data_IF_561027775907
#
_entry.id   IF_561027775907
#
_cell.length_a   1.000
_cell.length_b   1.000
_cell.length_c   1.000
_cell.angle_alpha   90.00
_cell.angle_beta   90.00
_cell.angle_gamma   90.00
#
_symmetry.space_group_name_H-M   'P 1'
#
loop_
_entity.id
_entity.type
_entity.pdbx_description
1 polymer ?
#
# COMPACT_ATOMS: atom_id res chain seq x y z
N UNK A 1 2.37 19.18 8.60
CA UNK A 1 1.56 18.21 7.74
C UNK A 1 1.88 17.30 6.87
N UNK A 2 1.36 16.39 6.74
CA UNK A 2 1.45 15.24 5.59
C UNK A 2 0.84 15.35 4.46
N UNK A 3 1.67 15.71 3.59
CA UNK A 3 1.06 15.94 2.11
C UNK A 3 0.13 14.62 1.78
N UNK A 4 -0.85 14.27 1.51
CA UNK A 4 -1.71 13.22 1.26
C UNK A 4 -2.46 13.94 -0.41
N UNK A 5 -1.71 12.50 -1.12
CA UNK A 5 -2.43 12.32 -2.10
C UNK A 5 -3.49 11.39 -2.63
N UNK A 6 -4.88 11.93 -3.19
CA UNK A 6 -6.08 11.57 -3.17
C UNK A 6 -6.02 11.19 -4.06
N UNK A 7 -6.53 9.73 -4.56
CA UNK A 7 -6.98 8.46 -5.73
C UNK A 7 -8.16 8.74 -6.36
N UNK A 8 -8.66 9.19 -6.88
CA UNK A 8 -10.05 8.97 -7.28
C UNK A 8 -10.02 6.95 -8.21
N UNK A 9 -9.23 6.94 -8.37
CA UNK A 9 -9.19 5.22 -8.85
C UNK A 9 -7.47 4.39 -8.66
N UNK A 10 -7.57 3.44 -8.81
CA UNK A 10 -6.80 2.40 -8.39
C UNK A 10 -5.82 2.98 -9.81
N UNK A 11 -4.64 3.33 -8.82
CA UNK A 11 -3.43 4.03 -9.52
C UNK A 11 -2.66 2.60 -10.36
N UNK A 12 -2.39 3.14 -11.90
CA UNK A 12 -1.73 1.90 -13.03
C UNK A 12 -0.62 1.57 -12.27
N UNK A 13 -0.68 -0.40 -11.99
CA UNK A 13 0.03 -1.06 -11.49
C UNK A 13 1.27 -0.67 -12.16
N UNK A 14 0.83 -1.07 -13.42
CA UNK A 14 2.40 -0.92 -14.31
C UNK A 14 3.05 0.15 -14.47
N UNK A 15 2.55 1.31 -14.51
CA UNK A 15 3.17 2.41 -14.59
C UNK A 15 3.89 2.68 -12.75
N UNK A 16 3.50 2.31 -11.92
CA UNK A 16 3.81 2.73 -11.26
C UNK A 16 4.98 1.32 -10.84
N UNK A 17 4.92 0.30 -11.62
CA UNK A 17 6.35 -0.33 -11.62
C UNK A 17 7.57 -0.19 -12.37
N UNK A 18 6.83 0.64 -13.57
CA UNK A 18 7.91 1.26 -14.55
C UNK A 18 8.54 2.75 -13.88
N UNK A 19 8.08 3.86 -13.06
CA UNK A 19 8.31 4.19 -12.15
C UNK A 19 9.59 3.97 -10.73
N UNK A 20 9.22 3.14 -10.28
CA UNK A 20 9.78 2.19 -9.05
C UNK A 20 11.47 1.76 -9.55
N UNK A 21 10.92 1.22 -10.52
CA UNK A 21 12.09 0.09 -10.94
C UNK A 21 13.08 1.31 -12.23
N UNK A 22 12.59 2.15 -12.50
CA UNK A 22 13.01 3.48 -13.45
C UNK A 22 14.50 3.73 -13.20
N UNK A 23 15.42 3.71 -13.55
CA UNK A 23 17.33 4.45 -12.78
C UNK A 23 16.90 5.75 -12.31
N UNK A 24 17.15 5.53 -10.70
CA UNK A 24 16.66 7.53 -10.32
C UNK A 24 17.91 7.99 -10.30
N UNK A 25 17.90 8.39 -11.85
CA UNK A 25 19.38 9.49 -11.81
C UNK A 25 19.91 10.58 -11.24
N UNK A 26 18.46 10.89 -10.05
CA UNK A 26 19.00 12.28 -9.67
C UNK A 26 18.49 12.37 -8.39
N UNK A 27 18.75 11.17 -7.02
CA UNK A 27 18.48 12.06 -5.80
C UNK A 27 19.81 11.43 -4.61
N UNK A 28 20.99 12.03 -5.11
CA UNK A 28 21.97 11.59 -4.04
C UNK A 28 21.80 13.25 -2.73
N UNK A 29 20.39 13.19 -2.76
CA UNK A 29 20.19 13.96 -1.38
C UNK A 29 20.19 13.24 -0.13
N UNK A 30 21.19 13.58 0.59
CA UNK A 30 21.73 12.73 2.02
C UNK A 30 20.84 13.48 2.63
N UNK A 31 19.25 13.49 2.64
CA UNK A 31 18.45 13.38 3.66
C UNK A 31 17.96 11.95 4.47
N UNK A 32 18.45 11.69 5.31
CA UNK A 32 17.92 10.17 5.88
C UNK A 32 16.55 10.23 6.31
N UNK A 33 15.89 11.33 6.29
CA UNK A 33 14.42 11.75 7.24
C UNK A 33 13.50 11.10 5.65
N UNK A 34 12.60 10.08 5.93
CA UNK A 34 11.50 10.10 5.02
C UNK A 34 10.62 10.94 5.23
N UNK A 35 10.17 11.47 3.78
CA UNK A 35 8.77 12.36 3.68
C UNK A 35 7.51 11.61 5.03
N UNK A 36 7.05 12.79 4.71
CA UNK A 36 5.71 12.90 6.06
C UNK A 36 4.60 12.66 4.53
N UNK A 37 4.94 11.62 3.86
CA UNK A 37 3.41 11.47 2.57
C UNK A 37 2.48 10.48 3.07
N UNK A 38 1.61 10.69 2.26
CA UNK A 38 0.02 9.89 2.22
C UNK A 38 -0.22 9.54 0.75
N UNK A 39 -1.30 8.58 1.34
CA UNK A 39 -2.06 8.11 -0.40
C UNK A 39 -3.46 7.70 0.37
N UNK A 40 -4.54 8.01 -0.38
CA UNK A 40 -5.63 7.90 0.27
C UNK A 40 -6.92 7.53 -1.02
N UNK A 41 -7.62 6.91 -0.61
CA UNK A 41 -8.59 6.58 -1.80
C UNK A 41 -9.79 5.85 -1.02
N UNK A 42 -10.90 6.37 -1.85
CA UNK A 42 -12.20 6.42 -0.97
C UNK A 42 -13.29 5.28 -1.47
N UNK A 43 -14.29 5.21 -0.74
CA UNK A 43 -15.39 4.52 -1.47
C UNK A 43 -15.23 2.73 -2.38
N UNK A 44 -13.94 2.42 -2.11
CA UNK A 44 -13.42 1.47 -2.93
C UNK A 44 -14.46 0.25 -2.44
N UNK A 45 -14.96 -0.35 -3.74
CA UNK A 45 -16.00 -1.60 -3.71
C UNK A 45 -14.98 -2.52 -3.50
N UNK A 46 -15.46 -3.92 -3.09
CA UNK A 46 -14.68 -5.33 -3.53
C UNK A 46 -15.53 -5.75 -4.34
N UNK A 47 -14.27 -5.85 -5.67
CA UNK A 47 -14.27 -6.75 -6.48
C UNK A 47 -14.84 -8.48 -6.41
N UNK A 48 -15.90 -8.74 -6.38
CA UNK A 48 -16.05 -10.12 -5.94
C UNK A 48 -15.09 -11.25 -6.92
N UNK A 49 -15.26 -11.05 -8.04
CA UNK A 49 -13.53 -11.75 -9.03
C UNK A 49 -12.63 -11.78 -7.92
N UNK A 50 -12.09 -10.81 -8.03
CA UNK A 50 -10.70 -10.64 -7.07
C UNK A 50 -10.48 -11.13 -5.46
N UNK A 51 -11.96 -11.27 -5.11
CA UNK A 51 -11.78 -11.72 -3.90
C UNK A 51 -12.03 -13.00 -3.96
N UNK A 52 -12.91 -13.85 -5.02
CA UNK A 52 -12.80 -14.90 -4.94
C UNK A 52 -11.62 -16.04 -5.27
N UNK A 53 -10.73 -15.23 -6.34
CA UNK A 53 -9.35 -15.65 -6.47
C UNK A 53 -8.54 -15.43 -5.22
N UNK A 54 -8.47 -14.52 -4.40
CA UNK A 54 -8.30 -14.44 -3.31
C UNK A 54 -7.88 -15.39 -2.30
N UNK A 55 -9.01 -15.97 -1.97
CA UNK A 55 -9.95 -17.08 -0.89
C UNK A 55 -9.26 -18.37 -1.98
N UNK A 56 -9.27 -18.56 -3.24
CA UNK A 56 -9.27 -19.82 -3.90
C UNK A 56 -7.54 -19.77 -3.48
N UNK A 57 -6.81 -19.19 -3.98
CA UNK A 57 -5.00 -19.01 -3.56
C UNK A 57 -5.38 -19.44 -1.92
N UNK A 58 -5.57 -18.64 -1.53
CA UNK A 58 -5.49 -18.91 0.29
C UNK A 58 -6.07 -19.81 1.42
N UNK A 59 -6.31 -20.67 0.13
CA UNK A 59 -7.78 -21.32 0.73
C UNK A 59 -8.24 -21.07 1.88
N UNK A 60 -9.31 -20.11 1.76
CA UNK A 60 -10.20 -19.33 2.60
C UNK A 60 -11.66 -19.84 1.88
N UNK A 61 -12.47 -20.13 3.27
CA UNK A 61 -13.63 -20.24 2.71
C UNK A 61 -14.57 -18.72 2.84
N UNK A 62 -15.82 -19.05 2.32
CA UNK A 62 -16.49 -17.86 1.40
C UNK A 62 -17.58 -17.78 2.64
N UNK A 63 -17.47 -16.95 4.28
CA UNK A 63 -17.74 -16.50 5.21
C UNK A 63 -18.36 -15.05 5.11
N UNK A 64 -18.57 -14.85 3.95
CA UNK A 64 -19.06 -13.39 4.02
C UNK A 64 -19.11 -11.74 4.37
N UNK A 65 -17.50 -12.40 5.14
CA UNK A 65 -16.49 -11.23 5.74
C UNK A 65 -15.40 -11.06 4.74
N UNK A 66 -15.00 -9.99 4.94
CA UNK A 66 -14.04 -9.67 4.04
C UNK A 66 -12.71 -10.25 4.91
N UNK A 67 -11.62 -11.62 4.47
CA UNK A 67 -10.37 -12.03 5.02
C UNK A 67 -9.40 -10.66 6.13
N UNK A 68 -8.68 -11.03 6.93
CA UNK A 68 -8.04 -9.80 8.02
C UNK A 68 -6.98 -8.92 7.18
N UNK A 69 -6.04 -10.25 5.87
CA UNK A 69 -5.34 -9.56 5.22
C UNK A 69 -5.79 -9.41 3.95
N UNK A 70 -7.03 -9.10 3.17
CA UNK A 70 -7.02 -9.03 1.88
C UNK A 70 -7.19 -6.96 2.19
N UNK A 71 -7.23 -6.30 3.18
CA UNK A 71 -7.08 -4.78 3.12
C UNK A 71 -5.78 -4.68 1.67
N UNK A 72 -4.53 -5.45 2.81
CA UNK A 72 -3.78 -5.16 2.19
C UNK A 72 -3.26 -5.35 1.18
N UNK A 73 -4.00 -6.53 0.15
CA UNK A 73 -4.24 -6.22 -1.26
C UNK A 73 -4.54 -5.14 -1.98
N UNK A 74 -5.82 -4.31 -1.56
CA UNK A 74 -6.43 -3.26 -1.75
C UNK A 74 -5.45 -2.32 -1.88
N UNK A 75 -4.88 -2.26 -0.72
CA UNK A 75 -4.21 -0.95 -0.30
C UNK A 75 -2.62 -1.39 -0.71
N UNK A 76 -2.25 -2.18 -1.53
CA UNK A 76 -0.89 -2.13 -2.28
C UNK A 76 -0.66 -1.46 -3.21
N UNK A 77 -1.66 -0.83 -4.03
CA UNK A 77 -1.23 0.33 -5.16
C UNK A 77 -0.67 1.41 -4.27
N UNK A 78 -1.59 2.13 -3.53
CA UNK A 78 -0.84 2.81 -2.71
C UNK A 78 0.31 3.08 -2.20
N UNK A 79 0.12 1.79 -1.31
CA UNK A 79 1.72 1.72 -1.20
C UNK A 79 2.98 1.86 -1.84
N UNK A 80 2.58 1.19 -3.24
CA UNK A 80 3.82 1.23 -4.25
C UNK A 80 3.50 2.92 -4.56
N UNK A 81 2.72 3.49 -5.06
CA UNK A 81 2.94 4.76 -5.19
C UNK A 81 3.60 5.86 -4.79
N UNK A 82 3.69 5.61 -2.99
CA UNK A 82 4.52 6.23 -2.15
C UNK A 82 5.64 5.69 -2.04
N UNK A 83 5.96 4.63 -2.12
CA UNK A 83 7.16 4.07 -2.55
C UNK A 83 7.94 4.42 -4.06
N UNK A 84 7.20 4.59 -4.97
CA UNK A 84 7.38 5.67 -6.33
C UNK A 84 7.64 7.03 -6.33
N UNK A 85 7.22 7.66 -5.24
CA UNK A 85 6.99 8.63 -4.95
C UNK A 85 8.67 9.86 -5.60
N UNK A 86 8.70 10.95 -6.30
CA UNK A 86 10.07 11.35 -6.43
C UNK A 86 10.71 11.64 -4.74
N UNK A 87 9.68 12.11 -3.97
CA UNK A 87 10.41 12.56 -2.59
C UNK A 87 10.46 11.65 -2.22
N UNK A 88 10.50 10.31 -1.83
CA UNK A 88 10.42 9.18 -1.22
C UNK A 88 12.56 8.36 -2.12
N UNK A 89 13.08 8.57 -0.50
CA UNK A 89 14.36 8.66 -0.99
C UNK A 89 15.34 7.31 -1.17
N UNK A 90 14.58 5.97 -0.95
CA UNK A 90 15.14 5.17 -0.95
C UNK A 90 14.55 4.65 -2.22
N UNK A 91 15.17 3.66 -3.16
CA UNK A 91 15.00 2.88 -4.22
C UNK A 91 14.29 1.58 -3.52
N UNK A 92 13.08 1.54 -3.99
CA UNK A 92 12.09 0.49 -3.75
C UNK A 92 12.82 -0.83 -4.16
N UNK A 93 13.92 -1.68 -5.08
CA UNK A 93 14.39 -2.47 -5.12
C UNK A 93 15.62 -2.26 -4.06
N UNK A 94 15.38 -3.26 -2.95
CA UNK A 94 16.66 -3.40 -1.58
C UNK A 94 15.57 -3.05 -0.44
N UNK A 95 14.58 -2.75 -0.50
CA UNK A 95 13.46 -2.79 0.37
C UNK A 95 12.95 -3.78 1.10
N UNK A 96 13.35 -4.53 1.87
CA UNK A 96 12.81 -5.34 2.60
C UNK A 96 12.15 -4.90 3.58
N UNK A 97 10.80 -6.47 3.67
CA UNK A 97 9.60 -6.25 4.58
C UNK A 97 9.90 -6.84 5.46
N UNK A 98 9.88 -6.35 6.73
CA UNK A 98 10.51 -7.20 8.21
C UNK A 98 9.46 -7.53 8.45
N UNK A 99 8.33 -7.05 8.82
CA UNK A 99 7.21 -7.39 10.11
C UNK A 99 5.92 -6.48 9.33
N UNK A 100 4.85 -7.18 9.25
CA UNK A 100 3.18 -7.20 9.04
C UNK A 100 2.67 -6.92 10.74
N UNK A 101 2.17 -6.04 10.73
CA UNK A 101 1.11 -6.20 12.15
C UNK A 101 -0.57 -5.75 11.71
N UNK A 102 -1.37 -6.78 11.43
CA UNK A 102 -2.58 -6.53 11.16
C UNK A 102 -3.86 -6.40 12.26
N UNK A 103 -4.51 -5.13 12.90
CA UNK A 103 -5.22 -5.26 13.79
C UNK A 103 -6.97 -4.96 13.19
N UNK A 104 -7.47 -5.94 13.27
CA UNK A 104 -9.35 -6.35 13.07
C UNK A 104 -10.26 -5.68 13.98
N UNK A 105 -10.12 -4.53 13.88
CA UNK A 105 -11.00 -4.41 15.14
C UNK A 105 -13.20 -4.34 14.97
N UNK A 106 -13.71 -4.97 13.91
CA UNK A 106 -14.56 -6.01 13.39
C UNK A 106 -14.53 -6.08 11.86
N UNK A 107 -15.57 -7.22 12.10
CA UNK A 107 -15.46 -8.02 10.65
C UNK A 107 -16.25 -7.09 9.84
N UNK A 108 -15.40 -6.89 8.17
CA UNK A 108 -15.94 -6.20 7.05
C UNK A 108 -16.67 -6.88 6.48
N UNK A 109 -18.09 -6.59 5.79
CA UNK A 109 -18.91 -7.03 5.47
C UNK A 109 -18.39 -7.12 3.45
N UNK A 110 -18.48 -8.29 2.45
CA UNK A 110 -17.52 -8.40 1.44
C UNK A 110 -18.85 -6.86 0.44
N UNK A 111 -19.99 -6.28 0.94
CA UNK A 111 -20.95 -5.40 0.21
C UNK A 111 -20.17 -4.54 0.69
N UNK A 112 -19.31 -4.16 1.71
CA UNK A 112 -19.29 -2.42 2.04
C UNK A 112 -18.66 -2.22 1.33
N UNK A 113 -18.58 -0.45 0.99
CA UNK A 113 -17.38 -0.16 1.09
C UNK A 113 -16.34 0.01 1.67
N UNK A 114 -15.06 0.52 1.36
CA UNK A 114 -13.92 0.79 2.51
C UNK A 114 -13.39 2.20 1.94
N UNK A 115 -12.55 2.91 3.16
CA UNK A 115 -12.26 3.75 2.59
C UNK A 115 -10.04 3.41 2.88
N UNK A 116 -9.43 3.43 2.13
CA UNK A 116 -8.06 3.05 2.48
C UNK A 116 -7.25 4.50 2.34
N UNK A 117 -6.08 4.33 3.45
CA UNK A 117 -4.83 5.27 3.66
C UNK A 117 -4.19 4.59 4.16
N UNK A 118 -2.86 5.10 3.34
CA UNK A 118 -1.93 5.03 3.48
C UNK A 118 -0.72 6.20 4.40
N UNK A 119 0.14 5.72 5.00
CA UNK A 119 0.91 6.41 5.80
C UNK A 119 2.19 6.11 5.66
N UNK A 120 3.53 6.97 5.55
CA UNK A 120 4.46 7.14 6.20
C UNK A 120 5.01 7.21 7.72
N UNK A 121 5.14 6.54 8.12
CA UNK A 121 5.28 6.49 9.21
C UNK A 121 6.76 7.31 10.06
N UNK A 122 6.69 7.32 10.93
CA UNK A 122 8.36 7.46 11.31
C UNK A 122 9.33 6.43 11.01
N UNK A 123 10.66 7.01 11.24
CA UNK A 123 11.49 5.81 10.88
C UNK A 123 12.70 5.96 11.99
N UNK A 124 13.92 5.12 11.95
CA UNK A 124 14.55 4.75 13.40
C UNK A 124 15.31 4.10 12.82
N UNK A 125 16.57 4.17 12.87
CA UNK A 125 17.85 3.64 12.77
C UNK A 125 18.22 2.44 13.55
N UNK A 126 18.19 1.14 12.98
CA UNK A 126 18.25 -0.33 13.88
C UNK A 126 20.18 -0.09 13.73
N UNK A 127 20.50 0.18 14.78
CA UNK A 127 22.03 -0.22 14.45
C UNK A 127 22.06 -1.53 15.02
N UNK A 128 23.00 -2.60 13.82
CA UNK A 128 23.08 -3.80 13.50
C UNK A 128 24.71 -3.96 14.53
#
# INVERSE_FOLDING_TARGET
MSDVVLFEREPSMARLYVRAFAPRLQHRGHSRQLPRLGAERRNVLIAPDKLSAYRRICHLDDDGVLPLMYPQVLAFGLQLALLAHPAFPLAPMGIIHQRNHVLGHRPVGVQESVDLRCLIGETRVVKS
#
